data_IF_781626471461
#
_entry.id   IF_781626471461
#
_cell.length_a   1.000
_cell.length_b   1.000
_cell.length_c   1.000
_cell.angle_alpha   90.00
_cell.angle_beta   90.00
_cell.angle_gamma   90.00
#
_symmetry.space_group_name_H-M   'P 1'
#
loop_
_entity.id
_entity.type
_entity.pdbx_description
1 polymer ?
#
# COMPACT_ATOMS: atom_id res chain seq x y z
N UNK A 1 18.91 -10.73 -15.53
CA UNK A 1 17.84 -12.04 -15.61
C UNK A 1 16.59 -10.54 -15.02
N UNK A 2 15.31 -10.40 -15.91
CA UNK A 2 13.80 -9.83 -15.65
C UNK A 2 13.81 -10.48 -14.22
N UNK A 3 13.64 -9.23 -13.74
CA UNK A 3 13.12 -9.07 -12.27
C UNK A 3 11.95 -10.14 -12.23
N UNK A 4 10.88 -9.92 -13.10
CA UNK A 4 9.76 -10.92 -13.18
C UNK A 4 9.85 -12.19 -13.36
N UNK A 5 11.21 -12.91 -13.58
CA UNK A 5 11.16 -14.20 -13.93
C UNK A 5 12.03 -14.64 -12.93
N UNK A 6 12.05 -14.27 -11.54
CA UNK A 6 12.85 -14.60 -10.51
C UNK A 6 12.05 -15.73 -10.08
N UNK A 7 12.80 -17.13 -9.74
CA UNK A 7 11.83 -18.13 -9.04
C UNK A 7 12.07 -18.47 -7.92
N UNK A 8 11.30 -18.84 -7.05
CA UNK A 8 11.64 -19.36 -5.39
C UNK A 8 11.59 -20.42 -5.11
N UNK A 9 12.27 -21.59 -4.80
CA UNK A 9 12.34 -23.02 -3.84
C UNK A 9 11.33 -22.99 -2.85
N UNK A 10 10.27 -22.32 -2.64
CA UNK A 10 9.15 -22.02 -1.59
C UNK A 10 9.30 -23.72 -0.71
N UNK A 11 9.06 -24.98 -1.55
CA UNK A 11 9.67 -26.46 -1.40
C UNK A 11 10.40 -26.51 -0.36
N UNK A 12 11.70 -25.72 -0.13
CA UNK A 12 13.17 -25.56 0.11
C UNK A 12 13.09 -24.19 1.50
N UNK A 13 11.98 -23.36 1.54
CA UNK A 13 12.45 -22.76 2.46
C UNK A 13 12.52 -21.41 1.89
N UNK A 14 12.73 -21.70 0.52
CA UNK A 14 13.53 -20.13 -0.13
C UNK A 14 11.82 -19.23 -0.33
N UNK A 15 11.92 -17.66 0.18
CA UNK A 15 10.85 -17.05 0.10
C UNK A 15 11.19 -16.03 -0.36
N UNK A 16 10.92 -14.68 -0.92
CA UNK A 16 10.67 -13.64 -1.33
C UNK A 16 10.54 -12.55 -0.52
N UNK A 17 11.11 -11.98 0.24
CA UNK A 17 11.66 -10.68 0.79
C UNK A 17 10.18 -9.59 0.47
N UNK A 18 9.48 -8.77 0.86
CA UNK A 18 8.44 -8.11 0.51
C UNK A 18 8.24 -6.51 1.30
N UNK A 19 8.50 -6.04 0.62
CA UNK A 19 8.17 -4.68 1.39
C UNK A 19 6.22 -4.41 1.24
N UNK A 20 5.86 -3.79 2.22
CA UNK A 20 4.59 -3.63 1.73
C UNK A 20 4.81 -1.97 2.29
N UNK A 21 4.87 -1.06 1.61
CA UNK A 21 5.33 0.79 2.31
C UNK A 21 4.14 1.12 2.17
N UNK A 22 3.21 1.55 3.30
CA UNK A 22 2.31 2.53 3.64
C UNK A 22 2.94 3.97 3.34
N UNK A 23 2.18 4.99 3.37
CA UNK A 23 1.83 6.54 3.33
C UNK A 23 2.40 6.90 5.09
N UNK A 24 2.60 6.22 6.24
CA UNK A 24 3.49 6.47 7.46
C UNK A 24 4.62 6.75 7.48
N UNK A 25 5.58 6.64 6.53
CA UNK A 25 6.94 6.48 6.82
C UNK A 25 7.09 8.11 6.08
N UNK A 26 6.79 8.57 4.62
CA UNK A 26 6.38 9.76 4.37
C UNK A 26 5.49 11.07 5.14
N UNK A 27 4.78 10.65 5.93
CA UNK A 27 3.74 11.26 7.08
C UNK A 27 4.57 11.75 8.14
N UNK A 28 5.56 11.14 8.83
CA UNK A 28 6.91 11.54 9.61
C UNK A 28 7.45 12.45 9.20
N UNK A 29 7.63 12.74 7.94
CA UNK A 29 8.67 13.41 7.96
C UNK A 29 7.90 14.85 6.50
N UNK A 30 6.91 15.06 6.96
CA UNK A 30 5.48 16.05 6.45
C UNK A 30 5.15 16.14 4.81
N UNK A 31 5.23 14.09 4.87
CA UNK A 31 4.20 13.78 3.55
C UNK A 31 3.11 14.47 3.93
N UNK A 32 2.43 14.22 2.42
CA UNK A 32 0.83 14.78 2.58
C UNK A 32 -0.11 13.78 3.32
N UNK A 33 -0.82 13.83 4.26
CA UNK A 33 -2.21 12.91 4.74
C UNK A 33 -3.47 12.74 3.37
N UNK A 34 -3.76 11.62 4.06
CA UNK A 34 -4.82 11.12 3.12
C UNK A 34 -6.13 12.36 3.59
N UNK A 35 -6.34 12.69 4.60
CA UNK A 35 -7.36 14.01 5.39
C UNK A 35 -7.02 15.42 4.83
N UNK A 36 -5.37 15.20 4.19
CA UNK A 36 -5.51 16.67 3.62
C UNK A 36 -6.33 16.58 2.32
N UNK A 37 -5.71 15.60 1.61
CA UNK A 37 -6.10 14.77 -0.02
C UNK A 37 -7.69 15.17 0.17
N UNK A 38 -8.39 14.28 0.90
CA UNK A 38 -9.75 14.63 1.23
C UNK A 38 -10.38 15.94 1.27
N UNK A 39 -9.76 17.04 2.13
CA UNK A 39 -9.92 18.04 2.45
C UNK A 39 -9.50 19.19 1.51
N UNK A 40 -9.11 18.97 0.19
CA UNK A 40 -8.44 19.68 -0.69
C UNK A 40 -9.79 19.47 -2.33
N UNK A 41 -10.25 17.86 -1.98
CA UNK A 41 -11.18 17.58 -2.73
C UNK A 41 -12.83 17.68 -2.69
N UNK A 42 -13.01 18.55 -1.43
CA UNK A 42 -13.76 18.52 -0.22
C UNK A 42 -14.97 19.65 -1.52
N UNK A 43 -15.68 19.20 -1.68
CA UNK A 43 -17.12 20.05 -2.40
C UNK A 43 -17.90 20.60 -1.06
N UNK A 44 -17.10 21.84 -1.09
CA UNK A 44 -17.45 22.81 0.67
C UNK A 44 -19.60 22.47 0.89
N UNK A 45 -20.19 22.64 0.00
CA UNK A 45 -21.20 22.97 0.23
C UNK A 45 -22.03 21.41 0.51
N UNK A 46 -21.82 20.39 0.07
CA UNK A 46 -22.40 19.19 0.74
C UNK A 46 -22.11 18.55 2.13
N UNK A 47 -21.34 18.42 2.92
CA UNK A 47 -20.83 17.90 4.08
C UNK A 47 -19.74 18.21 5.03
N UNK A 48 -20.22 19.23 5.61
CA UNK A 48 -19.15 20.20 6.13
C UNK A 48 -18.82 19.63 7.75
N UNK A 49 -20.09 18.37 8.28
CA UNK A 49 -19.18 17.86 9.57
C UNK A 49 -19.02 16.12 9.26
N UNK A 50 -19.97 15.62 8.56
CA UNK A 50 -19.79 13.71 8.52
C UNK A 50 -18.66 13.38 7.83
N UNK A 51 -17.32 14.46 6.89
CA UNK A 51 -16.28 14.03 6.92
C UNK A 51 -15.38 14.51 8.06
N UNK A 52 -15.48 14.94 9.27
CA UNK A 52 -14.79 15.21 10.54
C UNK A 52 -15.19 13.57 11.18
N UNK A 53 -15.84 12.72 10.75
CA UNK A 53 -15.87 11.37 11.88
C UNK A 53 -15.83 10.75 11.08
N UNK A 54 -14.15 10.28 12.74
CA UNK A 54 -12.97 9.79 12.20
C UNK A 54 -13.46 8.18 12.68
N UNK A 55 -14.79 8.02 12.64
CA UNK A 55 -15.15 6.52 12.33
C UNK A 55 -15.77 5.82 10.89
N UNK A 56 -15.63 6.88 10.65
CA UNK A 56 -16.12 6.82 9.18
C UNK A 56 -15.05 5.80 8.03
N UNK A 57 -14.56 4.72 7.40
CA UNK A 57 -14.09 4.21 6.81
C UNK A 57 -13.40 5.18 5.64
N UNK A 58 -12.57 5.57 5.31
CA UNK A 58 -11.57 6.36 4.04
C UNK A 58 -12.02 5.92 2.81
N UNK A 59 -12.73 4.61 2.28
CA UNK A 59 -13.61 4.33 1.10
C UNK A 59 -14.78 5.20 0.95
N UNK A 60 -15.62 4.82 2.02
CA UNK A 60 -16.77 5.62 2.63
C UNK A 60 -16.88 6.96 2.55
N UNK A 61 -15.69 7.69 2.93
CA UNK A 61 -15.44 9.17 3.10
C UNK A 61 -15.35 9.65 1.70
N UNK A 62 -14.65 9.32 1.06
CA UNK A 62 -14.27 9.14 -0.42
C UNK A 62 -15.21 9.15 -1.37
N UNK A 63 -16.52 7.86 -1.08
CA UNK A 63 -17.63 7.81 -2.03
C UNK A 63 -18.68 8.89 -1.57
N UNK A 64 -18.60 9.11 -0.67
CA UNK A 64 -19.87 10.45 -0.19
C UNK A 64 -19.57 11.62 -0.68
N UNK A 65 -18.31 11.90 -0.69
CA UNK A 65 -17.26 13.54 -1.03
C UNK A 65 -17.74 13.08 -2.40
N UNK A 66 -17.82 11.70 -3.48
CA UNK A 66 -18.02 11.73 -4.65
C UNK A 66 -19.28 11.72 -4.91
N UNK A 67 -19.86 12.64 -5.87
CA UNK A 67 -20.79 12.29 -6.81
C UNK A 67 -19.88 11.63 -7.92
N UNK A 68 -20.26 10.90 -8.99
CA UNK A 68 -19.42 10.74 -10.14
C UNK A 68 -18.34 11.22 -10.22
N UNK A 69 -18.44 12.48 -10.61
CA UNK A 69 -17.34 13.34 -10.91
C UNK A 69 -16.43 13.54 -10.20
N UNK A 70 -15.93 13.14 -9.00
CA UNK A 70 -14.87 12.88 -7.34
C UNK A 70 -14.11 12.02 -8.05
N UNK A 71 -14.48 10.87 -8.02
CA UNK A 71 -13.12 10.14 -8.41
C UNK A 71 -12.49 10.47 -10.00
N UNK A 72 -12.97 11.01 -10.72
CA UNK A 72 -12.15 11.90 -12.07
C UNK A 72 -11.65 13.51 -11.24
N UNK A 73 -12.04 13.75 -9.91
CA UNK A 73 -11.44 15.50 -9.66
C UNK A 73 -10.09 14.97 -8.48
N UNK A 74 -10.37 13.45 -8.21
CA UNK A 74 -9.53 12.86 -7.21
C UNK A 74 -8.36 12.82 -8.19
N UNK A 75 -8.65 12.02 -9.29
CA UNK A 75 -7.56 11.34 -10.41
C UNK A 75 -6.99 12.27 -10.50
N UNK A 76 -7.64 13.66 -11.08
CA UNK A 76 -6.77 15.08 -11.35
C UNK A 76 -6.06 16.16 -10.49
N UNK A 77 -6.19 15.90 -9.48
CA UNK A 77 -5.36 15.99 -8.26
C UNK A 77 -4.12 15.25 -7.84
N UNK A 78 -4.37 14.00 -7.82
CA UNK A 78 -3.43 13.14 -7.80
C UNK A 78 -2.56 12.94 -9.27
N UNK A 79 -3.29 13.37 -10.45
CA UNK A 79 -2.76 13.41 -11.81
C UNK A 79 -1.79 14.57 -12.03
N UNK A 80 -2.53 15.79 -11.45
CA UNK A 80 -2.40 17.14 -11.98
C UNK A 80 -1.77 18.25 -10.77
N UNK A 81 -1.85 17.72 -9.74
CA UNK A 81 -1.13 18.58 -8.46
C UNK A 81 -2.17 19.39 -8.30
N UNK A 82 -3.01 20.00 -9.05
CA UNK A 82 -4.10 21.13 -9.13
C UNK A 82 -5.25 21.24 -8.03
N UNK A 83 -5.75 21.82 -7.48
CA UNK A 83 -6.68 22.16 -6.59
C UNK A 83 -7.96 22.72 -7.83
N UNK A 84 -8.66 22.20 -7.60
CA UNK A 84 -10.04 22.72 -8.59
C UNK A 84 -10.34 23.70 -9.04
N UNK A 85 -9.49 24.97 -8.72
CA UNK A 85 -9.80 26.29 -9.19
C UNK A 85 -8.81 26.63 -10.50
N UNK A 86 -7.98 26.04 -10.61
CA UNK A 86 -6.90 26.52 -11.34
C UNK A 86 -7.23 25.99 -13.05
N UNK A 87 -7.60 26.30 -13.68
CA UNK A 87 -7.73 26.37 -15.52
C UNK A 87 -6.58 26.69 -15.88
N UNK A 88 -5.76 25.96 -16.46
CA UNK A 88 -4.51 26.04 -17.56
C UNK A 88 -3.27 26.19 -16.43
N UNK A 89 -2.65 25.27 -16.23
CA UNK A 89 -0.97 24.79 -16.48
C UNK A 89 -0.51 23.74 -15.98
N UNK A 90 0.71 23.31 -17.03
CA UNK A 90 1.62 22.44 -16.80
C UNK A 90 1.52 21.53 -15.45
N UNK A 91 0.82 20.13 -15.85
CA UNK A 91 1.46 19.17 -14.10
C UNK A 91 2.95 19.15 -13.43
N UNK A 92 2.78 19.97 -12.47
CA UNK A 92 3.86 20.27 -11.21
C UNK A 92 3.84 19.10 -10.68
N UNK A 93 4.27 18.24 -11.63
CA UNK A 93 4.90 17.04 -10.33
C UNK A 93 5.68 16.60 -9.23
N UNK A 94 6.56 18.22 -9.22
CA UNK A 94 7.04 18.77 -8.12
C UNK A 94 6.62 18.83 -6.68
N UNK A 95 5.08 19.33 -6.93
CA UNK A 95 4.30 19.66 -5.89
C UNK A 95 3.93 17.97 -4.77
N UNK A 96 3.28 16.42 -5.71
CA UNK A 96 3.36 15.43 -5.42
C UNK A 96 4.39 14.93 -4.92
N UNK A 97 5.92 14.89 -5.25
CA UNK A 97 7.42 14.61 -4.81
C UNK A 97 8.03 15.60 -4.20
N UNK A 98 7.51 16.02 -3.04
CA UNK A 98 8.54 16.28 -2.13
C UNK A 98 8.70 15.76 -1.30
N UNK A 99 9.69 15.40 -1.54
CA UNK A 99 10.76 14.30 -0.40
C UNK A 99 11.80 15.07 0.22
N UNK A 100 11.66 15.20 1.64
CA UNK A 100 12.76 16.17 2.11
C UNK A 100 14.15 15.05 2.43
N UNK A 101 15.49 15.42 2.26
CA UNK A 101 16.65 14.49 2.85
C UNK A 101 16.53 13.69 3.28
N UNK A 102 15.87 13.91 4.35
CA UNK A 102 15.74 12.60 5.61
C UNK A 102 14.88 11.66 5.19
N UNK A 103 13.59 11.98 4.83
CA UNK A 103 12.63 11.05 3.94
C UNK A 103 13.32 9.94 2.84
N UNK A 104 14.07 10.57 2.07
CA UNK A 104 15.02 9.63 1.05
C UNK A 104 16.05 8.67 1.89
N UNK A 105 16.52 9.53 2.36
CA UNK A 105 17.36 8.45 3.31
C UNK A 105 16.79 7.74 3.67
N UNK A 106 15.63 7.62 4.60
CA UNK A 106 15.29 6.30 5.22
C UNK A 106 14.65 5.52 4.29
N UNK A 107 14.01 5.98 3.14
CA UNK A 107 13.51 4.97 2.07
C UNK A 107 14.56 4.43 1.40
N UNK A 108 15.90 5.05 1.35
CA UNK A 108 17.65 4.31 0.90
C UNK A 108 18.04 3.02 1.63
N UNK A 109 17.47 3.52 3.10
CA UNK A 109 18.17 2.74 3.83
C UNK A 109 17.25 1.29 3.83
N UNK A 110 15.26 1.63 3.91
CA UNK A 110 14.65 0.58 4.07
C UNK A 110 14.86 -0.32 2.79
N UNK A 111 15.02 0.38 1.54
CA UNK A 111 15.51 -0.72 0.65
C UNK A 111 16.57 -0.96 0.06
N UNK A 112 17.47 -1.18 0.53
CA UNK A 112 18.76 -1.28 0.72
C UNK A 112 18.83 -2.57 1.66
N UNK A 113 18.03 -2.82 2.71
CA UNK A 113 17.19 -4.32 3.59
C UNK A 113 17.16 -5.70 2.68
N UNK A 114 17.81 -5.11 1.25
CA UNK A 114 17.77 -6.68 0.12
C UNK A 114 16.09 -7.22 -0.54
N UNK A 115 15.17 -6.41 -0.19
CA UNK A 115 14.06 -6.79 -0.53
C UNK A 115 14.25 -7.02 -2.03
N UNK A 116 13.33 -7.61 -2.27
CA UNK A 116 12.68 -8.58 -3.94
C UNK A 116 11.58 -7.77 -4.54
N UNK A 117 11.11 -7.40 -3.53
CA UNK A 117 9.85 -7.00 -4.06
C UNK A 117 9.16 -5.73 -3.15
N UNK A 118 8.88 -4.39 -3.54
CA UNK A 118 8.60 -3.76 -3.07
C UNK A 118 6.73 -3.14 -3.28
N UNK A 119 5.93 -3.11 -2.62
CA UNK A 119 4.55 -3.13 -2.51
C UNK A 119 3.89 -1.72 -1.73
N UNK A 120 3.11 -0.92 -2.33
CA UNK A 120 2.91 0.34 -1.72
C UNK A 120 1.50 0.42 -1.82
N UNK A 121 0.58 1.31 -1.25
CA UNK A 121 -0.44 2.04 -1.32
C UNK A 121 -0.65 3.28 -1.99
N UNK A 122 0.71 4.39 -1.69
CA UNK A 122 0.30 5.45 -2.20
C UNK A 122 0.91 5.61 -3.59
N UNK A 123 -0.03 6.71 -4.27
CA UNK A 123 -0.30 6.52 -5.53
C UNK A 123 1.01 7.75 -5.75
N UNK A 124 1.61 8.41 -5.21
CA UNK A 124 3.12 9.26 -5.45
C UNK A 124 3.97 8.13 -5.30
N UNK A 125 5.65 8.92 -6.49
CA UNK A 125 6.09 8.61 -5.91
C UNK A 125 7.48 8.46 -5.69
N UNK A 126 7.37 8.70 -4.16
CA UNK A 126 7.88 8.92 -3.07
C UNK A 126 9.62 7.98 -3.02
N UNK A 127 9.29 6.53 -3.12
CA UNK A 127 10.01 5.55 -3.41
C UNK A 127 11.31 5.68 -4.82
N UNK A 128 10.05 5.72 -5.78
CA UNK A 128 11.32 6.37 -7.17
C UNK A 128 12.15 7.22 -6.87
N UNK A 129 11.48 8.54 -6.23
CA UNK A 129 12.40 9.57 -6.34
C UNK A 129 13.62 9.22 -5.03
N UNK A 130 12.93 8.70 -4.18
CA UNK A 130 14.37 8.13 -3.16
C UNK A 130 15.19 7.31 -3.77
N UNK A 131 15.29 6.65 -4.37
CA UNK A 131 16.19 5.57 -5.55
C UNK A 131 17.19 6.65 -6.65
N UNK A 132 16.23 7.48 -7.04
CA UNK A 132 16.65 8.56 -7.86
C UNK A 132 17.87 9.67 -7.63
N UNK A 133 18.03 9.83 -6.19
CA UNK A 133 18.91 10.70 -5.15
C UNK A 133 18.22 12.56 -5.45
N UNK A 134 17.44 12.43 -6.07
CA UNK A 134 16.71 13.89 -6.36
C UNK A 134 15.90 14.48 -5.36
N UNK A 135 15.80 15.60 -4.98
CA UNK A 135 14.95 16.31 -4.22
C UNK A 135 13.66 17.12 -5.05
N UNK A 136 13.62 17.08 -6.06
CA UNK A 136 12.30 17.73 -7.28
C UNK A 136 12.76 16.63 -8.51
N UNK A 137 12.30 15.47 -8.44
CA UNK A 137 12.56 14.46 -10.06
C UNK A 137 11.49 15.26 -11.27
N UNK A 138 12.33 15.62 -11.93
CA UNK A 138 11.52 15.92 -13.42
C UNK A 138 10.56 14.73 -13.73
N UNK A 139 9.02 15.21 -14.34
CA UNK A 139 8.55 14.20 -14.75
C UNK A 139 9.41 12.85 -15.67
N UNK A 140 10.42 14.09 -16.62
CA UNK A 140 10.95 13.22 -17.49
C UNK A 140 12.00 12.33 -17.19
N UNK A 141 12.57 12.96 -15.85
CA UNK A 141 13.29 11.61 -14.98
C UNK A 141 12.66 10.89 -14.70
N UNK A 142 11.24 10.39 -13.60
CA UNK A 142 10.72 9.90 -13.72
C UNK A 142 10.18 9.03 -14.95
N UNK A 143 10.15 9.34 -15.77
CA UNK A 143 9.91 8.34 -17.13
C UNK A 143 10.84 7.86 -17.45
N UNK A 144 12.08 8.28 -17.65
CA UNK A 144 13.27 7.65 -18.18
C UNK A 144 13.30 6.85 -17.33
N UNK A 145 12.98 6.64 -15.99
CA UNK A 145 13.95 5.76 -15.13
C UNK A 145 12.80 4.93 -15.11
N UNK A 146 11.42 4.77 -15.03
CA UNK A 146 10.49 3.71 -15.02
C UNK A 146 10.23 2.71 -16.20
N UNK A 147 11.03 1.66 -15.99
CA UNK A 147 10.57 1.03 -17.04
C UNK A 147 9.62 -0.25 -16.72
N UNK A 148 8.38 0.03 -17.69
CA UNK A 148 7.17 -0.81 -17.39
C UNK A 148 7.40 -2.42 -17.70
N UNK A 149 7.48 -2.99 -16.88
CA UNK A 149 6.92 -4.01 -17.34
C UNK A 149 5.24 -4.78 -16.89
N UNK A 150 4.92 -4.93 -18.13
CA UNK A 150 3.73 -5.72 -18.36
C UNK A 150 3.11 -7.08 -18.56
N UNK A 151 3.57 -7.89 -17.87
CA UNK A 151 3.30 -9.32 -17.57
C UNK A 151 1.95 -9.92 -18.71
N UNK A 152 1.07 -9.47 -18.62
CA UNK A 152 -0.78 -9.58 -18.76
C UNK A 152 -1.36 -8.35 -19.58
N UNK A 153 -1.38 -8.09 -20.83
CA UNK A 153 -1.96 -6.99 -21.39
C UNK A 153 -3.49 -7.23 -20.99
N UNK A 154 -4.13 -7.93 -20.74
CA UNK A 154 -5.68 -8.26 -20.31
C UNK A 154 -6.33 -7.46 -19.24
N UNK A 155 -5.23 -6.65 -18.60
CA UNK A 155 -5.42 -6.19 -17.23
C UNK A 155 -4.66 -4.45 -16.94
N UNK A 156 -5.53 -3.55 -17.78
CA UNK A 156 -4.63 -2.23 -17.90
C UNK A 156 -5.50 -1.19 -17.07
N UNK A 157 -6.89 -2.00 -16.17
CA UNK A 157 -7.28 -1.36 -15.19
C UNK A 157 -6.66 -1.41 -13.77
N UNK A 158 -6.10 -2.19 -13.56
CA UNK A 158 -5.74 -2.96 -12.01
C UNK A 158 -3.59 -2.73 -12.64
N UNK A 159 -3.01 -2.21 -11.63
CA UNK A 159 -1.80 -2.82 -11.50
C UNK A 159 -1.81 -4.11 -11.00
N UNK A 160 -1.96 -5.05 -11.19
CA UNK A 160 -1.82 -6.34 -10.54
C UNK A 160 -0.41 -7.03 -11.02
N UNK A 161 -0.21 -6.62 -12.39
CA UNK A 161 0.80 -7.57 -13.09
C UNK A 161 2.07 -6.48 -13.92
N UNK A 162 1.41 -5.42 -13.53
CA UNK A 162 2.74 -4.03 -13.84
C UNK A 162 2.93 -3.52 -12.88
N UNK A 163 4.15 -3.37 -12.64
CA UNK A 163 5.74 -2.40 -11.56
C UNK A 163 6.05 -1.43 -12.37
N UNK A 164 6.75 -0.62 -11.84
CA UNK A 164 8.05 0.14 -11.63
C UNK A 164 9.41 -0.34 -11.33
N UNK A 165 10.30 -0.71 -12.79
CA UNK A 165 11.33 -1.00 -12.41
C UNK A 165 12.48 0.40 -11.98
N UNK A 166 13.03 0.32 -10.98
CA UNK A 166 14.12 1.47 -10.20
C UNK A 166 15.34 0.72 -10.32
N UNK A 167 16.37 0.68 -10.82
CA UNK A 167 17.77 0.29 -10.12
C UNK A 167 17.38 -1.25 -9.72
N UNK A 168 16.85 -1.82 -10.42
CA UNK A 168 16.79 -3.39 -10.46
C UNK A 168 15.54 -3.62 -9.41
N UNK A 169 15.22 -2.75 -8.46
CA UNK A 169 14.44 -3.07 -7.76
C UNK A 169 12.55 -2.73 -8.26
N UNK A 170 11.71 -3.60 -8.33
CA UNK A 170 10.66 -3.65 -8.66
C UNK A 170 9.57 -3.34 -7.60
N UNK A 171 8.52 -2.25 -7.68
CA UNK A 171 7.93 -1.26 -7.10
C UNK A 171 6.40 -1.97 -7.81
N UNK A 172 5.11 -1.89 -6.92
CA UNK A 172 4.13 -2.46 -7.51
C UNK A 172 3.29 -0.92 -6.34
N UNK A 173 2.67 -0.40 -7.15
CA UNK A 173 1.18 0.60 -6.55
C UNK A 173 0.20 -0.07 -6.45
N UNK A 174 -0.04 -0.67 -5.63
CA UNK A 174 -0.69 -1.83 -5.35
C UNK A 174 -2.46 -1.13 -5.17
N UNK A 175 -2.92 0.00 -4.78
CA UNK A 175 -3.74 0.76 -5.26
C UNK A 175 -3.66 1.70 -6.47
N UNK A 176 -2.96 1.47 -7.09
CA UNK A 176 -2.87 2.67 -8.46
C UNK A 176 -1.70 3.75 -7.99
N UNK A 177 -1.54 4.52 -8.92
CA UNK A 177 -0.67 5.09 -9.35
C UNK A 177 -0.45 6.35 -10.21
N UNK A 178 -0.51 7.40 -10.06
CA UNK A 178 -0.66 8.82 -10.37
C UNK A 178 -0.50 9.09 -12.01
N UNK A 179 0.73 8.57 -12.44
CA UNK A 179 0.10 8.34 -14.36
C UNK A 179 -1.09 7.61 -14.40
N UNK A 180 -1.25 6.59 -14.06
CA UNK A 180 -2.23 6.04 -14.44
C UNK A 180 -3.87 6.19 -13.84
N UNK A 181 -4.27 7.30 -13.84
CA UNK A 181 -5.57 7.57 -13.13
C UNK A 181 -6.74 6.19 -13.04
N UNK A 182 -6.84 5.70 -14.11
CA UNK A 182 -7.83 5.16 -13.75
C UNK A 182 -7.04 3.41 -13.61
N UNK A 183 -6.00 3.21 -12.44
CA UNK A 183 -5.35 2.42 -12.07
C UNK A 183 -5.81 2.76 -10.64
N UNK A 184 -5.94 4.05 -9.94
CA UNK A 184 -6.52 4.41 -8.85
C UNK A 184 -7.70 3.48 -8.06
N UNK A 185 -7.27 3.06 -6.95
CA UNK A 185 -8.64 2.43 -5.99
C UNK A 185 -8.71 3.20 -4.97
N UNK A 186 -9.65 3.81 -5.34
CA UNK A 186 -10.04 4.41 -4.05
C UNK A 186 -12.33 4.13 -4.23
N UNK A 187 -12.56 4.65 -3.22
CA UNK A 187 -14.32 4.15 -2.57
C UNK A 187 -14.24 2.85 -2.83
N UNK A 188 -15.61 2.80 -2.07
CA UNK A 188 -15.93 0.65 -1.89
C UNK A 188 -16.31 0.04 -3.33
N UNK A 189 -16.60 1.02 -4.69
CA UNK A 189 -16.62 0.19 -5.65
C UNK A 189 -15.21 -0.01 -6.27
N UNK A 190 -14.23 0.95 -6.08
CA UNK A 190 -13.10 0.15 -6.58
C UNK A 190 -12.35 -0.99 -5.61
N UNK A 191 -12.43 -0.68 -4.60
CA UNK A 191 -11.78 -1.67 -3.73
C UNK A 191 -12.33 -3.28 -3.52
N UNK A 192 -13.84 -3.17 -3.58
CA UNK A 192 -14.55 -4.54 -4.15
C UNK A 192 -14.44 -5.52 -5.27
N UNK A 193 -13.58 -4.01 -6.55
CA UNK A 193 -13.23 -4.92 -7.58
C UNK A 193 -12.02 -5.22 -7.68
N UNK A 194 -10.87 -4.63 -6.76
CA UNK A 194 -9.74 -5.15 -6.52
C UNK A 194 -9.17 -6.38 -5.98
N UNK A 195 -10.90 -6.57 -4.75
CA UNK A 195 -10.66 -7.59 -4.05
C UNK A 195 -11.13 -8.95 -4.96
N UNK A 196 -12.18 -8.19 -5.97
CA UNK A 196 -12.82 -9.38 -6.38
C UNK A 196 -11.59 -10.02 -7.55
N UNK A 197 -10.66 -9.57 -8.14
CA UNK A 197 -9.14 -9.94 -8.89
C UNK A 197 -8.29 -10.48 -7.88
N UNK A 198 -8.30 -10.21 -6.84
CA UNK A 198 -7.57 -11.05 -5.63
C UNK A 198 -7.69 -12.59 -5.44
N UNK A 199 -9.50 -12.73 -5.67
CA UNK A 199 -9.77 -13.96 -5.95
C UNK A 199 -9.99 -14.72 -6.75
N UNK A 200 -10.39 -13.99 -7.72
CA UNK A 200 -10.52 -14.74 -9.31
C UNK A 200 -8.91 -14.86 -9.66
N UNK A 201 -7.82 -14.09 -9.22
CA UNK A 201 -6.59 -15.25 -9.38
C UNK A 201 -6.22 -16.39 -9.04
N UNK A 202 -6.75 -16.54 -7.85
CA UNK A 202 -6.13 -17.73 -6.78
C UNK A 202 -7.27 -18.70 -7.49
N UNK A 203 -8.47 -18.37 -7.36
CA UNK A 203 -9.30 -19.53 -7.79
C UNK A 203 -9.62 -20.03 -9.40
N UNK A 204 -9.27 -19.19 -10.15
CA UNK A 204 -9.08 -19.33 -11.82
C UNK A 204 -10.91 -19.20 -11.95
N UNK A 205 -11.53 -18.11 -11.54
CA UNK A 205 -12.80 -18.30 -12.19
C UNK A 205 -12.69 -17.19 -13.40
N UNK A 206 -13.78 -18.06 -14.09
CA UNK A 206 -13.66 -17.37 -15.10
C UNK A 206 -14.46 -15.83 -15.53
N UNK A 207 -13.22 -14.86 -15.75
CA UNK A 207 -13.82 -13.80 -16.18
C UNK A 207 -14.24 -13.40 -17.32
N UNK A 208 -15.41 -12.99 -17.54
CA UNK A 208 -16.08 -12.33 -19.44
C UNK A 208 -15.27 -10.58 -18.93
N UNK A 209 -14.01 -10.82 -19.42
CA UNK A 209 -13.58 -9.51 -19.54
C UNK A 209 -13.53 -8.82 -21.49
N UNK A 210 -14.90 -7.77 -21.83
CA UNK A 210 -14.91 -7.31 -22.98
C UNK A 210 -15.40 -8.63 -24.02
N UNK A 211 -16.04 -9.77 -23.45
CA UNK A 211 -16.52 -10.64 -24.52
C UNK A 211 -15.46 -11.96 -25.04
N UNK A 212 -14.25 -11.77 -24.05
CA UNK A 212 -13.41 -12.64 -24.44
C UNK A 212 -13.45 -13.93 -23.27
N UNK A 213 -13.24 -15.08 -23.42
CA UNK A 213 -13.58 -15.82 -21.89
C UNK A 213 -12.03 -16.18 -21.97
N UNK A 214 -11.78 -15.89 -21.26
CA UNK A 214 -10.35 -16.00 -20.55
C UNK A 214 -10.32 -17.24 -19.60
N UNK A 215 -10.06 -18.05 -19.94
CA UNK A 215 -9.66 -19.62 -18.66
C UNK A 215 -8.84 -19.41 -17.67
N UNK A 216 -8.39 -18.35 -16.93
CA UNK A 216 -7.68 -18.21 -15.75
C UNK A 216 -7.39 -19.53 -14.70
N UNK A 217 -6.21 -20.30 -15.14
CA UNK A 217 -6.43 -21.79 -14.45
C UNK A 217 -5.69 -20.87 -12.89
N UNK A 218 -6.63 -21.13 -11.82
CA UNK A 218 -6.01 -20.75 -10.40
C UNK A 218 -5.22 -20.83 -9.97
N UNK A 219 -4.30 -19.66 -9.83
CA UNK A 219 -2.84 -19.86 -8.85
C UNK A 219 -2.44 -20.68 -7.79
N UNK A 220 -3.62 -20.48 -6.58
CA UNK A 220 -3.59 -21.64 -5.62
C UNK A 220 -3.57 -23.09 -6.06
N UNK A 221 -3.66 -23.86 -7.07
CA UNK A 221 -3.77 -25.21 -7.84
C UNK A 221 -2.25 -24.91 -7.97
N UNK A 222 -1.83 -24.30 -9.08
CA UNK A 222 -0.29 -24.28 -9.18
C UNK A 222 0.61 -24.06 -8.34
N UNK A 223 0.07 -23.05 -6.88
CA UNK A 223 1.52 -23.09 -5.95
C UNK A 223 1.32 -24.66 -5.48
N UNK A 224 0.17 -25.48 -5.28
CA UNK A 224 -0.49 -26.10 -4.30
C UNK A 224 0.40 -27.67 -5.17
N UNK A 225 0.49 -27.58 -6.70
CA UNK A 225 1.14 -28.20 -7.21
C UNK A 225 2.98 -28.46 -7.40
N UNK A 226 3.03 -27.05 -7.72
CA UNK A 226 4.42 -27.34 -7.73
C UNK A 226 4.89 -27.26 -6.04
N UNK A 227 4.25 -26.96 -5.00
CA UNK A 227 4.91 -27.31 -4.15
C UNK A 227 5.41 -28.59 -3.39
N UNK A 228 3.85 -29.70 -4.10
CA UNK A 228 4.35 -30.86 -4.39
C UNK A 228 5.65 -31.39 -4.61
N UNK A 229 5.46 -31.43 -6.29
CA UNK A 229 6.28 -32.09 -7.16
C UNK A 229 7.44 -31.29 -7.03
N UNK A 230 7.87 -30.44 -6.30
CA UNK A 230 9.47 -29.48 -6.06
C UNK A 230 9.71 -28.46 -7.08
N UNK A 231 8.63 -28.51 -7.58
CA UNK A 231 8.78 -27.22 -8.50
C UNK A 231 9.25 -25.63 -8.06
N UNK A 232 9.99 -24.67 -8.71
CA UNK A 232 9.76 -23.32 -7.95
C UNK A 232 9.03 -22.63 -8.55
N UNK A 233 8.51 -21.61 -7.83
CA UNK A 233 7.51 -20.61 -8.08
C UNK A 233 7.91 -19.00 -8.49
N UNK A 234 6.79 -19.18 -9.66
CA UNK A 234 7.36 -17.81 -10.68
C UNK A 234 6.28 -16.89 -9.87
N UNK A 235 6.80 -15.65 -9.48
CA UNK A 235 6.28 -14.49 -9.25
C UNK A 235 5.73 -13.30 -10.51
N UNK A 236 4.12 -13.56 -10.59
CA UNK A 236 3.79 -12.99 -12.27
C UNK A 236 3.08 -11.65 -11.62
N UNK A 237 2.88 -11.32 -10.30
CA UNK A 237 1.94 -10.56 -9.67
C UNK A 237 2.23 -9.79 -8.29
N UNK A 238 2.01 -8.61 -7.82
CA UNK A 238 1.69 -8.47 -6.49
C UNK A 238 1.07 -9.29 -5.54
N UNK A 239 0.47 -9.66 -6.18
CA UNK A 239 -0.59 -10.64 -5.28
C UNK A 239 0.35 -12.08 -4.97
N UNK A 240 1.15 -12.61 -6.17
CA UNK A 240 1.80 -13.84 -5.75
C UNK A 240 2.77 -13.18 -5.24
N UNK A 241 3.65 -12.24 -4.76
CA UNK A 241 4.75 -11.82 -4.01
C UNK A 241 4.03 -11.37 -2.60
N UNK A 242 2.93 -10.75 -2.52
CA UNK A 242 2.66 -10.82 -1.33
C UNK A 242 2.45 -12.56 -0.21
N UNK A 243 1.63 -12.99 -1.14
CA UNK A 243 1.04 -14.49 -0.60
C UNK A 243 2.39 -14.90 -0.38
N UNK A 244 3.46 -15.87 -1.54
CA UNK A 244 4.24 -17.12 -1.30
C UNK A 244 5.23 -15.99 -0.17
N UNK A 245 5.68 -14.59 -0.09
CA UNK A 245 6.18 -14.22 0.44
C UNK A 245 6.82 -13.84 2.11
N UNK A 246 7.74 -13.40 2.65
CA UNK A 246 7.79 -12.83 3.98
C UNK A 246 7.64 -11.19 3.83
N UNK A 247 6.43 -10.69 4.31
CA UNK A 247 5.67 -9.38 3.63
C UNK A 247 6.45 -8.36 5.01
N UNK A 248 7.08 -7.56 5.12
CA UNK A 248 7.05 -6.72 6.47
C UNK A 248 6.14 -5.37 5.60
N UNK A 249 5.47 -5.19 6.76
CA UNK A 249 4.34 -4.33 6.45
C UNK A 249 5.02 -2.81 7.57
N UNK A 250 5.30 -1.57 6.84
CA UNK A 250 5.55 -0.36 7.28
C UNK A 250 5.05 0.70 7.17
N UNK A 251 4.86 1.65 8.09
CA UNK A 251 4.35 2.70 7.37
C UNK A 251 2.69 2.73 6.84
N UNK A 252 2.12 1.72 7.71
CA UNK A 252 0.41 1.62 6.95
C UNK A 252 -0.34 1.52 8.12
N UNK A 253 -1.51 1.88 8.34
CA UNK A 253 -2.44 1.55 9.68
C UNK A 253 -2.95 0.39 9.43
N UNK A 254 -3.21 -0.20 8.29
CA UNK A 254 -4.40 -1.48 8.12
C UNK A 254 -5.34 -1.23 8.21
N UNK A 255 -6.67 -0.29 7.97
CA UNK A 255 -7.79 0.17 8.54
C UNK A 255 -8.57 -1.07 7.87
N UNK A 256 -9.52 -1.29 8.81
CA UNK A 256 -10.34 -2.57 8.37
C UNK A 256 -11.03 -2.13 6.83
N UNK A 257 -11.26 -1.28 6.35
CA UNK A 257 -11.57 -0.42 4.97
C UNK A 257 -10.85 -1.45 3.82
N UNK A 258 -9.18 -1.63 4.52
CA UNK A 258 -8.27 -2.17 3.26
C UNK A 258 -8.84 -3.73 3.51
N UNK A 259 -10.12 -3.61 2.90
CA UNK A 259 -10.68 -5.35 2.28
C UNK A 259 -10.18 -6.18 1.70
N UNK A 260 -9.53 -5.97 0.41
CA UNK A 260 -8.30 -6.83 -0.28
C UNK A 260 -7.25 -7.08 1.11
N UNK A 261 -6.30 -6.60 1.31
CA UNK A 261 -5.67 -6.74 2.14
C UNK A 261 -5.96 -7.42 3.50
N UNK A 262 -7.00 -7.68 4.34
CA UNK A 262 -7.36 -8.21 5.05
C UNK A 262 -7.53 -9.35 4.61
N UNK A 263 -8.37 -9.89 3.26
CA UNK A 263 -8.57 -11.07 2.93
C UNK A 263 -7.10 -11.69 2.24
N UNK A 264 -6.10 -10.92 1.89
CA UNK A 264 -5.01 -11.36 1.87
C UNK A 264 -4.27 -12.07 2.81
N UNK A 265 -4.20 -11.34 4.22
CA UNK A 265 -3.99 -12.05 5.36
C UNK A 265 -4.39 -13.12 6.13
N UNK A 266 -5.82 -13.23 5.92
CA UNK A 266 -6.59 -14.06 6.05
C UNK A 266 -6.21 -15.36 4.95
N UNK A 267 -6.51 -15.11 3.91
CA UNK A 267 -6.06 -16.35 3.14
C UNK A 267 -4.55 -16.57 3.23
N UNK A 268 -3.43 -16.23 3.87
CA UNK A 268 -2.12 -16.46 4.12
C UNK A 268 -2.27 -17.60 5.51
N UNK A 269 -3.07 -17.00 6.42
CA UNK A 269 -3.06 -17.51 7.39
C UNK A 269 -3.74 -18.78 7.39
N UNK A 270 -4.27 -19.62 6.53
CA UNK A 270 -5.12 -20.48 6.17
C UNK A 270 -4.43 -21.37 5.38
N UNK A 271 -3.60 -20.86 4.62
CA UNK A 271 -2.26 -21.72 3.44
C UNK A 271 -0.96 -21.57 4.13
N UNK A 272 -0.61 -21.68 5.42
CA UNK A 272 0.10 -21.80 5.67
C UNK A 272 1.57 -22.76 5.25
N UNK A 273 1.26 -23.48 4.28
CA UNK A 273 1.92 -24.71 3.77
C UNK A 273 2.78 -24.02 2.81
N UNK A 274 1.80 -23.34 1.76
CA UNK A 274 2.70 -22.23 0.87
C UNK A 274 2.97 -20.65 0.78
N UNK A 275 1.97 -20.49 1.79
CA UNK A 275 2.21 -18.99 1.97
C UNK A 275 3.47 -18.27 3.36
N UNK A 276 3.94 -17.55 2.62
CA UNK A 276 5.20 -16.78 3.40
C UNK A 276 4.81 -15.93 5.18
N UNK A 277 5.29 -15.52 5.54
CA UNK A 277 4.75 -15.24 7.09
C UNK A 277 4.70 -13.46 6.82
N UNK A 278 3.73 -12.66 7.91
CA UNK A 278 3.75 -11.28 7.66
C UNK A 278 3.76 -10.98 8.55
N UNK A 279 4.44 -9.66 8.66
CA UNK A 279 5.40 -9.32 10.06
C UNK A 279 4.80 -7.61 10.11
N UNK A 280 4.60 -6.82 10.65
CA UNK A 280 3.80 -5.84 10.60
C UNK A 280 4.43 -4.82 12.07
N UNK A 281 5.15 -3.97 11.75
CA UNK A 281 5.32 -2.42 12.21
C UNK A 281 4.72 -1.57 12.59
N UNK A 282 3.81 -1.59 13.69
CA UNK A 282 2.91 -0.76 14.35
C UNK A 282 3.48 -0.19 15.36
N UNK A 283 3.83 0.79 16.37
CA UNK A 283 3.91 1.51 17.35
C UNK A 283 2.93 1.01 18.58
N UNK A 284 3.12 1.08 20.15
CA UNK A 284 2.10 1.07 20.74
C UNK A 284 1.44 2.55 21.03
N UNK A 285 0.17 3.15 21.20
CA UNK A 285 0.09 3.91 21.31
C UNK A 285 -0.72 4.56 22.87
N UNK A 286 0.12 5.77 23.35
CA UNK A 286 -0.08 6.13 24.49
C UNK A 286 -2.06 6.21 24.96
N UNK A 287 -1.76 5.47 25.92
CA UNK A 287 -3.44 6.21 26.25
C UNK A 287 -4.08 7.34 26.53
N UNK A 288 -2.31 8.07 26.80
CA UNK A 288 -2.70 9.72 27.01
C UNK A 288 -2.45 10.38 26.25
N UNK A 289 -2.05 9.87 24.69
CA UNK A 289 -1.34 10.87 24.34
C UNK A 289 -2.65 11.64 23.80
N UNK A 290 -1.87 12.74 24.34
CA UNK A 290 -2.84 14.43 23.88
C UNK A 290 -2.60 14.53 22.13
N UNK A 291 -3.98 13.55 22.02
CA UNK A 291 -4.42 14.67 20.72
C UNK A 291 -5.41 15.60 20.70
N UNK A 292 -4.67 16.44 21.26
CA UNK A 292 -5.05 18.28 20.77
C UNK A 292 -6.27 17.58 19.50
N UNK A 293 -6.97 17.19 19.62
CA UNK A 293 -7.77 17.16 18.55
C UNK A 293 -8.88 18.16 19.73
N UNK A 294 -8.92 19.13 18.52
CA UNK A 294 -10.17 20.08 18.95
C UNK A 294 -10.85 20.43 20.48
N UNK A 295 -10.24 21.07 21.30
CA UNK A 295 -10.72 21.18 22.88
C UNK A 295 -11.91 21.06 23.15
N UNK A 296 -12.55 19.87 22.53
CA UNK A 296 -13.84 19.12 23.03
C UNK A 296 -14.43 17.71 22.52
N UNK A 297 -13.56 16.80 22.40
CA UNK A 297 -13.89 15.63 22.27
C UNK A 297 -13.72 14.75 23.46
N UNK A 298 -14.17 14.00 23.58
CA UNK A 298 -14.66 13.36 24.72
C UNK A 298 -13.42 12.52 25.01
N UNK A 299 -12.53 11.88 26.18
CA UNK A 299 -12.03 11.04 27.14
C UNK A 299 -12.21 9.99 26.48
N UNK A 300 -13.53 9.49 26.17
CA UNK A 300 -14.36 8.27 25.73
C UNK A 300 -13.67 7.96 24.49
N UNK A 301 -13.52 8.91 23.71
CA UNK A 301 -13.44 8.35 22.04
C UNK A 301 -11.52 8.09 21.76
N UNK A 302 -10.74 8.50 22.67
CA UNK A 302 -9.52 8.22 22.56
C UNK A 302 -9.41 6.66 23.21
N UNK A 303 -10.11 6.55 23.91
CA UNK A 303 -10.25 5.26 24.67
C UNK A 303 -10.60 4.43 23.79
N UNK A 304 -11.42 4.62 22.73
CA UNK A 304 -12.47 3.65 21.74
C UNK A 304 -10.98 3.17 20.60
N UNK A 305 -10.39 4.34 20.28
CA UNK A 305 -9.58 4.41 19.25
C UNK A 305 -8.19 3.13 19.57
N UNK A 306 -7.75 3.30 20.99
CA UNK A 306 -6.61 3.01 21.37
C UNK A 306 -7.37 1.35 21.84
N UNK A 307 -8.40 1.03 22.31
CA UNK A 307 -9.20 -0.17 21.89
C UNK A 307 -9.11 -1.04 20.41
N UNK A 308 -9.33 0.18 19.90
CA UNK A 308 -9.51 0.02 18.22
C UNK A 308 -8.19 -0.66 17.78
N UNK A 309 -7.04 0.24 18.09
CA UNK A 309 -5.79 -0.08 17.77
C UNK A 309 -5.21 -1.96 18.65
N UNK A 310 -5.46 -1.79 19.68
CA UNK A 310 -5.18 -3.53 20.45
C UNK A 310 -6.19 -4.19 19.78
N UNK A 311 -7.27 -4.04 19.81
CA UNK A 311 -8.17 -5.06 19.10
C UNK A 311 -8.01 -5.84 17.72
N UNK A 312 -7.36 -4.51 16.82
CA UNK A 312 -6.93 -4.86 15.79
C UNK A 312 -5.68 -5.66 15.47
N UNK A 313 -4.45 -5.15 16.88
CA UNK A 313 -3.40 -6.25 16.55
C UNK A 313 -3.76 -7.66 17.05
N UNK A 314 -4.67 -7.76 18.22
CA UNK A 314 -4.81 -9.01 18.95
C UNK A 314 -5.32 -9.62 17.62
N UNK A 315 -6.55 -9.52 17.03
CA UNK A 315 -7.71 -9.80 15.96
C UNK A 315 -6.13 -10.54 14.80
N UNK A 316 -5.03 -9.45 13.96
CA UNK A 316 -4.05 -9.93 13.56
C UNK A 316 -3.11 -10.67 14.06
N UNK A 317 -3.03 -11.28 15.37
CA UNK A 317 -1.71 -11.94 15.66
C UNK A 317 -2.57 -13.33 16.45
N UNK A 318 -3.73 -13.14 17.01
CA UNK A 318 -4.26 -14.18 17.19
C UNK A 318 -5.14 -14.62 16.29
N UNK A 319 -5.59 -14.28 15.60
CA UNK A 319 -6.57 -15.14 14.64
C UNK A 319 -5.72 -15.35 13.09
N UNK A 320 -4.74 -14.13 12.54
CA UNK A 320 -4.29 -14.27 11.18
C UNK A 320 -3.20 -14.60 11.24
N UNK A 321 -2.15 -15.11 12.27
CA UNK A 321 -0.79 -15.46 12.45
C UNK A 321 0.03 -14.08 11.59
N UNK A 322 -0.55 -12.82 12.42
CA UNK A 322 0.73 -11.62 11.91
C UNK A 322 1.48 -11.62 13.37
N UNK A 323 2.52 -11.48 12.86
CA UNK A 323 3.63 -11.38 13.86
C UNK A 323 3.56 -9.56 13.83
N UNK A 324 3.24 -8.99 15.26
CA UNK A 324 2.69 -7.77 15.33
C UNK A 324 4.40 -7.10 16.07
N UNK A 325 5.13 -5.90 15.80
CA UNK A 325 6.71 -5.63 15.70
C UNK A 325 6.09 -4.13 16.42
N UNK A 326 5.85 -3.87 17.82
CA UNK A 326 6.15 -2.79 18.43
C UNK A 326 7.12 -1.89 18.78
N UNK A 327 8.54 -2.71 18.76
CA UNK A 327 9.85 -2.32 19.06
C UNK A 327 10.07 -1.80 20.27
N UNK A 328 8.79 -2.11 21.58
CA UNK A 328 9.05 -1.50 22.90
C UNK A 328 8.68 0.28 22.73
N UNK A 329 8.13 1.00 21.88
CA UNK A 329 8.00 1.74 21.02
C UNK A 329 6.65 2.44 21.69
N UNK A 330 6.48 3.46 22.38
CA UNK A 330 4.92 4.07 22.65
C UNK A 330 4.89 5.59 22.23
N UNK A 331 3.68 6.01 21.19
CA UNK A 331 3.77 7.25 20.64
C UNK A 331 3.63 8.23 21.55
N UNK A 332 3.69 9.32 21.42
CA UNK A 332 3.28 10.26 21.94
C UNK A 332 2.83 11.76 21.44
N UNK A 333 3.56 11.68 20.12
CA UNK A 333 3.99 12.54 19.58
C UNK A 333 4.74 12.53 17.56
N UNK A 334 3.85 12.95 17.07
CA UNK A 334 5.14 12.61 15.65
C UNK A 334 6.57 12.88 15.65
N UNK A 335 7.29 13.53 16.72
CA UNK A 335 8.41 12.67 16.55
C UNK A 335 8.46 11.50 17.21
N UNK A 336 7.73 10.73 17.69
CA UNK A 336 8.00 9.49 17.77
C UNK A 336 8.29 8.47 17.20
N UNK A 337 7.48 8.91 15.83
CA UNK A 337 7.45 8.37 14.21
C UNK A 337 8.93 8.34 13.74
N UNK A 338 9.66 9.46 14.04
CA UNK A 338 10.28 9.12 13.02
C UNK A 338 11.94 7.93 13.58
N UNK A 339 12.10 7.97 15.14
CA UNK A 339 12.32 7.14 15.65
C UNK A 339 12.42 5.56 15.92
N UNK A 340 10.67 5.51 15.66
CA UNK A 340 10.44 4.04 15.29
C UNK A 340 10.65 3.49 14.27
N UNK A 341 10.12 4.14 12.91
CA UNK A 341 10.78 3.71 11.87
C UNK A 341 12.24 4.05 11.47
N UNK A 342 13.08 4.73 12.02
CA UNK A 342 14.35 4.10 12.28
C UNK A 342 15.16 2.62 12.60
N UNK A 343 14.07 2.37 13.61
CA UNK A 343 14.34 0.90 14.51
C UNK A 343 13.57 -0.08 13.84
N UNK A 344 12.54 0.06 13.04
CA UNK A 344 11.83 -0.13 12.40
C UNK A 344 12.83 -0.79 11.24
N UNK A 345 13.49 0.01 10.74
CA UNK A 345 14.63 -0.35 9.28
C UNK A 345 15.96 -0.78 10.17
N UNK A 346 16.79 -0.90 11.29
CA UNK A 346 17.14 -1.11 11.52
C UNK A 346 16.89 -3.21 11.82
N UNK A 347 15.93 -3.16 12.38
CA UNK A 347 15.35 -4.32 12.97
C UNK A 347 15.31 -4.84 11.85
N UNK A 348 14.68 -4.42 10.53
CA UNK A 348 14.43 -4.94 9.36
C UNK A 348 15.86 -5.33 8.43
N UNK A 349 16.32 -4.88 8.67
CA UNK A 349 17.98 -4.68 7.97
C UNK A 349 18.83 -5.88 8.69
N UNK A 350 18.64 -6.63 9.96
CA UNK A 350 19.24 -7.44 10.90
C UNK A 350 18.67 -8.80 10.28
N UNK A 351 16.68 -9.01 9.96
CA UNK A 351 16.44 -10.26 9.48
C UNK A 351 16.69 -10.63 8.33
N UNK A 352 17.79 -11.58 8.41
CA UNK A 352 17.77 -12.21 7.20
C UNK A 352 17.15 -13.51 6.53
#
# INVERSE_FOLDING_TARGET
>A
MKCAEREFKIYDGERPKVLLLGNGLCRAYDGMSWDKLLDEIKDRELFPQAARNYAMPMPLKAAMLANNTLADKLRRIVTEGKTADTQTESIDWGSFIKTTVHMREQIKKLINCDFDYVLTTNYSYEIEAALLDKENPSPEDITKLMNFYEVDYAQKKFLTNTFNLVENVPIWHIHGEARKPDSIVLGHYYYGKLLRRCVARLDGTKEIIEGQKSAYHGKEQEFKRNLRTKRPQKIGSWIDAFLLGNVYILGFVMDFSEADLWWLVEYKSNNKEFCGKTIFYDPEKAENANCVLDGNLACDKLADYVLSAQCKHLLMNKTYNVEIKTLGMTIQSNSDYKDFYTRAIDDISKSR
#
